data_IF_261866392119
#
_entry.id   IF_261866392119
#
_cell.length_a   1.000
_cell.length_b   1.000
_cell.length_c   1.000
_cell.angle_alpha   90.00
_cell.angle_beta   90.00
_cell.angle_gamma   90.00
#
_symmetry.space_group_name_H-M   'P 1'
#
loop_
_entity.id
_entity.type
_entity.pdbx_description
1 polymer ?
#
# COMPACT_ATOMS: atom_id res chain seq x y z
N UNK A 1 -8.00 -23.69 3.50
CA UNK A 1 -6.46 -22.61 3.92
C UNK A 1 -7.30 -21.68 5.03
N UNK A 2 -6.32 -21.48 5.90
CA UNK A 2 -6.64 -20.62 6.75
C UNK A 2 -6.21 -19.25 6.39
N UNK A 3 -6.86 -18.18 7.58
CA UNK A 3 -6.65 -17.14 7.24
C UNK A 3 -5.20 -16.95 7.90
N UNK A 4 -4.18 -15.66 7.76
CA UNK A 4 -3.02 -15.19 8.00
C UNK A 4 -3.25 -15.04 9.67
N UNK A 5 -4.26 -14.72 10.05
CA UNK A 5 -4.18 -14.18 11.19
C UNK A 5 -5.38 -14.90 12.08
N UNK A 6 -5.45 -15.95 11.74
CA UNK A 6 -6.28 -16.91 12.39
C UNK A 6 -5.95 -16.91 13.77
N UNK A 7 -4.76 -17.16 14.19
CA UNK A 7 -3.66 -17.68 15.28
C UNK A 7 -4.31 -17.00 16.68
N UNK A 8 -4.85 -15.55 15.73
CA UNK A 8 -4.50 -14.71 17.46
C UNK A 8 -6.53 -14.57 17.90
N UNK A 9 -6.04 -14.27 19.19
CA UNK A 9 -7.50 -14.60 20.16
C UNK A 9 -8.41 -14.00 20.06
N UNK A 10 -9.46 -14.51 19.17
CA UNK A 10 -10.81 -13.68 19.08
C UNK A 10 -11.07 -12.39 20.11
N UNK A 11 -10.83 -12.04 21.44
CA UNK A 11 -10.88 -11.26 22.29
C UNK A 11 -9.39 -9.77 22.08
N UNK A 12 -8.53 -10.53 21.22
CA UNK A 12 -6.96 -9.36 20.59
C UNK A 12 -7.83 -8.46 19.24
N UNK A 13 -8.52 -9.45 18.63
CA UNK A 13 -8.84 -9.04 16.77
C UNK A 13 -9.32 -7.92 16.84
N UNK A 14 -10.38 -7.01 17.73
CA UNK A 14 -11.30 -5.95 17.15
C UNK A 14 -9.97 -4.91 17.98
N UNK A 15 -9.41 -4.86 19.35
CA UNK A 15 -8.62 -4.06 19.76
C UNK A 15 -7.40 -3.59 18.51
N UNK A 16 -6.57 -4.90 18.29
CA UNK A 16 -5.24 -4.98 17.18
C UNK A 16 -5.97 -4.13 16.14
N UNK A 17 -7.04 -4.47 15.47
CA UNK A 17 -7.60 -3.49 14.00
C UNK A 17 -7.38 -2.53 14.56
N UNK A 18 -8.16 -2.22 15.78
CA UNK A 18 -8.04 -0.02 15.58
C UNK A 18 -7.03 0.25 16.02
N UNK A 19 -6.19 -0.20 16.88
CA UNK A 19 -4.79 0.39 16.92
C UNK A 19 -3.89 0.21 15.65
N UNK A 20 -4.06 -0.69 14.69
CA UNK A 20 -3.34 -0.49 13.13
C UNK A 20 -4.11 0.47 12.32
N UNK A 21 -5.66 -0.05 12.70
CA UNK A 21 -6.37 0.88 11.78
C UNK A 21 -5.96 2.16 12.02
N UNK A 22 -6.11 3.15 13.41
CA UNK A 22 -5.77 3.98 13.90
C UNK A 22 -4.21 4.60 13.54
N UNK A 23 -3.24 3.94 13.10
CA UNK A 23 -1.89 3.94 13.15
C UNK A 23 -1.88 4.35 11.39
N UNK A 24 -2.19 3.66 10.79
CA UNK A 24 -2.60 3.51 9.17
C UNK A 24 -3.11 5.04 9.01
N UNK A 25 -4.19 5.38 9.25
CA UNK A 25 -5.25 6.89 9.25
C UNK A 25 -4.22 7.93 9.36
N UNK A 26 -2.99 7.90 10.70
CA UNK A 26 -2.03 9.04 11.50
C UNK A 26 -1.11 9.03 10.05
N UNK A 27 -0.36 7.88 9.80
CA UNK A 27 0.53 7.88 8.76
C UNK A 27 0.17 8.22 7.77
N UNK A 28 -0.73 7.65 7.17
CA UNK A 28 -1.58 8.13 5.95
C UNK A 28 -2.22 9.93 5.61
N UNK A 29 -2.29 9.98 6.80
CA UNK A 29 -2.30 11.61 7.32
C UNK A 29 -0.91 12.61 6.54
N UNK A 30 0.25 12.21 7.49
CA UNK A 30 1.48 12.46 7.40
C UNK A 30 1.89 12.48 5.63
N UNK A 31 1.40 11.14 5.38
CA UNK A 31 2.25 11.50 3.81
C UNK A 31 1.40 12.43 2.73
N UNK A 32 0.17 12.77 3.57
CA UNK A 32 -0.38 13.73 2.56
C UNK A 32 0.19 15.24 2.55
N UNK A 33 0.57 15.26 3.85
CA UNK A 33 1.62 16.45 4.18
C UNK A 33 3.30 16.35 2.90
N UNK A 34 3.56 15.26 3.24
CA UNK A 34 4.75 14.93 2.49
C UNK A 34 4.76 14.74 1.15
N UNK A 35 3.44 14.81 0.42
CA UNK A 35 3.38 14.72 -0.65
C UNK A 35 3.11 16.27 -1.07
N UNK A 36 2.99 17.13 -1.02
CA UNK A 36 2.34 18.78 -1.13
C UNK A 36 3.68 18.95 -1.96
N UNK A 37 5.22 19.13 -1.39
CA UNK A 37 6.30 19.28 -2.55
C UNK A 37 6.51 18.47 -3.54
N UNK A 38 6.24 17.77 -3.91
CA UNK A 38 5.90 16.31 -4.94
C UNK A 38 5.13 16.74 -6.05
N UNK A 39 3.99 17.61 -5.74
CA UNK A 39 3.21 17.79 -7.04
C UNK A 39 3.50 19.04 -7.85
N UNK A 40 4.16 18.25 -8.88
CA UNK A 40 4.04 19.57 -10.01
C UNK A 40 3.48 19.42 -11.19
N UNK A 41 3.31 20.10 -12.66
CA UNK A 41 2.62 19.61 -13.63
C UNK A 41 3.03 18.16 -14.35
N UNK A 42 4.47 17.77 -14.10
CA UNK A 42 4.86 16.67 -14.30
C UNK A 42 4.40 15.35 -13.48
N UNK A 43 3.83 15.92 -12.24
CA UNK A 43 3.68 14.55 -11.09
C UNK A 43 2.36 15.50 -10.31
N UNK A 44 1.15 15.50 -10.97
CA UNK A 44 -0.23 16.09 -10.45
C UNK A 44 -0.80 15.27 -9.31
N UNK A 45 -0.21 13.98 -9.44
CA UNK A 45 -0.89 13.29 -8.02
C UNK A 45 0.61 12.86 -7.27
N UNK A 46 1.46 13.68 -7.20
CA UNK A 46 2.72 13.91 -6.19
C UNK A 46 3.53 12.55 -6.36
N UNK A 47 3.78 11.75 -5.40
CA UNK A 47 4.32 10.35 -4.91
C UNK A 47 3.75 9.51 -6.43
N UNK A 48 2.41 9.14 -5.99
CA UNK A 48 1.74 8.38 -6.63
C UNK A 48 2.02 8.16 -8.42
N UNK A 49 2.33 10.00 -9.36
CA UNK A 49 2.42 9.87 -10.44
C UNK A 49 4.01 9.30 -10.63
N UNK A 50 4.84 9.64 -9.62
CA UNK A 50 5.96 8.99 -9.67
C UNK A 50 6.21 7.41 -9.84
N UNK A 51 5.23 6.59 -9.20
CA UNK A 51 5.66 5.31 -9.07
C UNK A 51 4.29 5.05 -9.97
N UNK A 52 3.90 5.26 -11.17
CA UNK A 52 3.16 4.82 -12.08
C UNK A 52 3.67 5.58 -13.54
N UNK A 53 5.13 5.75 -13.17
CA UNK A 53 5.49 6.67 -14.33
C UNK A 53 6.14 5.89 -15.50
N UNK A 54 6.06 4.41 -15.35
CA UNK A 54 6.01 3.39 -16.47
C UNK A 54 7.59 3.26 -17.26
N UNK A 55 8.02 4.69 -17.61
CA UNK A 55 9.22 4.84 -18.88
C UNK A 55 10.00 5.72 -18.45
N UNK A 56 11.51 5.64 -18.40
CA UNK A 56 12.45 5.99 -18.23
C UNK A 56 12.14 7.60 -18.44
N UNK A 57 11.67 8.00 -19.38
CA UNK A 57 10.97 9.78 -20.14
C UNK A 57 10.36 10.21 -19.34
N UNK A 58 9.23 9.12 -18.65
CA UNK A 58 7.86 9.78 -17.85
C UNK A 58 8.64 10.23 -16.41
N UNK A 59 9.95 9.21 -15.98
CA UNK A 59 10.47 9.18 -14.38
C UNK A 59 11.21 10.48 -14.27
N UNK A 60 12.08 10.35 -15.57
CA UNK A 60 13.27 11.41 -15.76
C UNK A 60 12.17 13.37 -15.76
N UNK A 61 11.22 13.12 -16.54
CA UNK A 61 10.06 14.19 -16.29
C UNK A 61 10.06 14.92 -15.16
N UNK A 62 9.18 13.83 -14.41
CA UNK A 62 8.72 13.88 -12.83
C UNK A 62 10.11 14.73 -12.16
N UNK A 63 11.35 13.25 -11.86
CA UNK A 63 12.36 13.99 -11.15
C UNK A 63 12.94 15.05 -11.26
N UNK A 64 13.20 15.71 -12.74
CA UNK A 64 13.32 17.14 -13.38
C UNK A 64 12.52 18.14 -12.70
N UNK A 65 11.62 17.53 -12.33
CA UNK A 65 10.49 18.93 -11.80
C UNK A 65 10.48 19.00 -10.63
N UNK A 66 11.25 18.22 -9.35
CA UNK A 66 11.00 18.35 -8.50
C UNK A 66 12.80 18.96 -7.94
N UNK A 67 12.76 19.75 -7.21
CA UNK A 67 13.68 20.23 -6.90
C UNK A 67 14.38 19.60 -5.52
N UNK A 68 15.83 20.35 -4.95
CA UNK A 68 16.56 19.68 -4.03
C UNK A 68 15.51 18.99 -2.49
N UNK A 69 14.54 19.91 -2.33
CA UNK A 69 14.27 20.04 -1.24
C UNK A 69 12.31 19.19 -1.74
N UNK A 70 11.92 19.11 -2.54
CA UNK A 70 10.47 18.03 -3.02
C UNK A 70 11.60 16.40 -3.01
N UNK A 71 13.02 16.58 -3.38
CA UNK A 71 13.42 15.21 -3.91
C UNK A 71 13.67 14.28 -1.95
N UNK A 72 13.97 15.59 -1.43
CA UNK A 72 14.17 15.14 0.26
C UNK A 72 13.11 14.77 1.03
N UNK A 73 11.27 15.15 0.65
CA UNK A 73 10.57 14.67 1.06
C UNK A 73 10.15 12.81 0.20
N UNK A 74 10.47 13.25 -1.46
CA UNK A 74 10.29 11.85 -1.76
C UNK A 74 11.31 10.86 -0.99
N UNK A 75 12.34 11.00 -1.07
CA UNK A 75 13.23 9.85 -0.22
C UNK A 75 12.93 9.83 1.32
N UNK A 76 12.49 10.93 2.00
CA UNK A 76 11.93 10.46 3.49
C UNK A 76 10.84 9.79 3.11
N UNK A 77 9.78 9.81 2.45
CA UNK A 77 8.31 9.71 2.03
C UNK A 77 8.57 7.64 1.83
N UNK A 78 9.43 7.38 1.09
CA UNK A 78 9.79 6.20 1.02
C UNK A 78 10.13 5.63 1.68
N UNK A 79 11.43 5.65 2.58
CA UNK A 79 11.69 5.16 3.76
C UNK A 79 10.55 5.16 4.63
N UNK A 80 9.64 6.09 4.78
CA UNK A 80 8.90 5.99 5.77
C UNK A 80 7.71 4.95 5.29
N UNK A 81 7.11 4.42 4.27
CA UNK A 81 6.56 4.05 3.76
C UNK A 81 6.25 2.29 4.54
N UNK A 82 8.08 2.02 4.74
CA UNK A 82 8.40 0.49 5.23
C UNK A 82 7.96 0.69 6.75
N UNK A 83 7.32 1.78 7.48
CA UNK A 83 7.10 1.50 8.21
C UNK A 83 5.28 1.35 8.38
N UNK A 84 4.99 2.33 6.93
CA UNK A 84 3.48 2.15 6.52
C UNK A 84 2.74 0.91 6.24
N UNK A 85 3.38 -0.29 5.15
CA UNK A 85 3.26 -1.05 5.15
C UNK A 85 3.07 -2.24 6.02
N UNK A 86 3.48 -2.25 7.14
CA UNK A 86 3.06 -3.34 7.76
C UNK A 86 1.37 -2.82 8.58
N UNK A 87 1.36 -1.80 8.94
CA UNK A 87 0.40 -0.90 10.08
C UNK A 87 -0.68 -1.07 8.84
N UNK A 88 -1.07 -0.83 7.51
CA UNK A 88 -1.91 -1.17 6.73
C UNK A 88 -2.43 -2.85 6.77
N UNK A 89 -0.91 -3.84 6.31
CA UNK A 89 -1.51 -4.83 6.20
C UNK A 89 -2.35 -5.97 7.06
N UNK A 90 -1.88 -5.13 8.90
CA UNK A 90 -2.33 -5.86 9.68
C UNK A 90 -3.74 -5.10 9.84
N UNK A 91 -3.70 -3.64 9.39
CA UNK A 91 -5.53 -3.23 9.69
C UNK A 91 -6.42 -4.05 8.50
N UNK A 92 -6.08 -4.21 7.42
CA UNK A 92 -6.70 -4.89 6.65
C UNK A 92 -7.16 -6.20 7.04
N UNK A 93 -5.78 -6.82 6.92
CA UNK A 93 -6.18 -8.41 7.26
C UNK A 93 -7.05 -8.29 8.56
N UNK A 94 -6.66 -7.78 9.34
CA UNK A 94 -7.68 -7.94 10.97
C UNK A 94 -8.86 -7.88 10.39
N UNK A 95 -9.22 -6.29 9.53
CA UNK A 95 -10.86 -5.94 8.98
C UNK A 95 -10.87 -7.11 8.06
N UNK A 96 -10.59 -7.81 7.67
CA UNK A 96 -10.82 -8.95 6.56
C UNK A 96 -11.52 -10.33 8.27
N UNK A 97 -10.34 -10.39 8.58
CA UNK A 97 -10.66 -11.60 10.08
C UNK A 97 -12.03 -11.20 10.41
N UNK A 98 -12.23 -10.40 10.68
CA UNK A 98 -13.73 -10.00 11.25
C UNK A 98 -15.10 -9.44 10.75
N UNK A 99 -14.59 -9.36 9.36
CA UNK A 99 -15.72 -9.35 8.48
C UNK A 99 -16.11 -11.01 8.12
N UNK A 100 -15.12 -12.08 8.04
CA UNK A 100 -15.39 -13.56 7.94
C UNK A 100 -15.77 -14.02 9.22
N UNK A 101 -15.80 -13.55 10.36
CA UNK A 101 -15.94 -13.56 11.65
C UNK A 101 -16.00 -15.58 11.78
N UNK A 102 -17.99 -16.18 11.87
CA UNK A 102 -18.08 -17.10 12.13
C UNK A 102 -18.43 -17.75 10.71
N UNK A 103 -18.66 -16.74 9.37
CA UNK A 103 -19.05 -17.62 8.07
C UNK A 103 -18.30 -18.84 7.61
N UNK A 104 -18.88 -19.60 6.90
CA UNK A 104 -18.59 -20.77 6.45
C UNK A 104 -18.57 -21.01 4.81
N UNK A 105 -19.12 -19.74 3.94
CA UNK A 105 -19.58 -19.54 2.84
C UNK A 105 -18.58 -19.08 1.53
N UNK A 106 -18.43 -19.01 0.64
CA UNK A 106 -17.47 -18.40 -0.58
C UNK A 106 -16.86 -16.81 -0.40
N UNK A 107 -18.03 -16.12 0.20
CA UNK A 107 -17.19 -14.94 1.29
C UNK A 107 -15.87 -15.07 1.73
N UNK A 108 -16.19 -16.09 2.82
CA UNK A 108 -15.08 -16.67 3.92
C UNK A 108 -13.74 -17.24 3.43
N UNK A 109 -14.15 -17.67 2.18
CA UNK A 109 -13.02 -18.32 1.62
C UNK A 109 -12.02 -16.75 0.76
N UNK A 110 -12.84 -16.45 0.27
CA UNK A 110 -12.22 -15.60 -0.70
C UNK A 110 -11.81 -14.50 0.50
N UNK A 111 -12.40 -14.05 1.51
CA UNK A 111 -11.92 -12.93 2.23
C UNK A 111 -10.13 -13.54 3.09
N UNK A 112 -10.34 -14.89 3.30
CA UNK A 112 -9.20 -15.39 4.00
C UNK A 112 -8.05 -14.88 2.61
N UNK A 113 -8.62 -15.49 1.04
CA UNK A 113 -7.45 -15.17 -0.04
C UNK A 113 -7.29 -14.18 0.23
N UNK A 114 -8.46 -12.78 0.59
CA UNK A 114 -7.43 -11.42 0.72
C UNK A 114 -6.92 -11.15 1.60
N UNK A 115 -6.80 -11.85 2.93
CA UNK A 115 -6.30 -11.38 3.82
C UNK A 115 -4.60 -12.18 3.50
N UNK A 116 -4.44 -13.19 3.18
CA UNK A 116 -2.93 -13.08 2.61
C UNK A 116 -2.65 -12.10 1.32
N UNK A 117 -3.44 -11.87 0.52
CA UNK A 117 -3.70 -10.97 -0.62
C UNK A 117 -2.91 -9.73 -0.31
N UNK A 118 -3.44 -9.13 0.89
CA UNK A 118 -2.93 -7.65 1.63
C UNK A 118 -0.93 -7.81 1.84
N UNK A 119 -0.36 -9.02 2.24
CA UNK A 119 0.80 -9.32 2.77
C UNK A 119 1.12 -9.08 1.90
N UNK A 120 1.45 -9.99 0.45
CA UNK A 120 1.63 -10.00 -0.98
C UNK A 120 1.42 -8.79 -1.59
N UNK A 121 0.45 -7.69 -0.86
CA UNK A 121 0.24 -6.13 -1.65
C UNK A 121 1.71 -5.52 -1.12
N UNK A 122 1.87 -5.39 0.87
CA UNK A 122 3.37 -5.49 0.87
C UNK A 122 4.71 -5.46 0.79
N UNK A 123 4.63 -6.56 0.08
CA UNK A 123 5.80 -7.13 -0.41
C UNK A 123 5.85 -6.21 -1.78
N UNK A 124 5.21 -6.77 -2.20
CA UNK A 124 5.51 -5.88 -3.95
C UNK A 124 5.30 -3.94 -3.44
N UNK A 125 4.59 -3.65 -2.47
CA UNK A 125 4.90 -2.34 -2.16
C UNK A 125 6.93 -2.06 -1.84
N UNK A 126 7.11 -3.11 -1.02
CA UNK A 126 8.27 -2.91 -0.64
C UNK A 126 9.38 -2.98 -1.87
N UNK A 127 9.42 -3.89 -2.90
CA UNK A 127 10.02 -4.19 -4.19
C UNK A 127 9.66 -2.36 -4.83
N UNK A 128 8.61 -1.80 -4.97
CA UNK A 128 8.34 -0.62 -5.82
C UNK A 128 9.47 0.10 -4.91
N UNK A 129 9.22 0.49 -3.45
CA UNK A 129 9.66 1.77 -2.97
C UNK A 129 11.31 1.42 -3.24
N UNK A 130 11.97 0.27 -3.12
CA UNK A 130 13.53 -0.17 -3.82
C UNK A 130 13.48 0.64 -4.87
N UNK A 131 12.90 -0.11 -6.17
CA UNK A 131 13.03 0.19 -7.59
C UNK A 131 13.00 2.13 -7.43
N UNK A 132 11.81 2.52 -7.01
CA UNK A 132 11.54 4.14 -6.80
C UNK A 132 13.00 5.02 -6.12
N UNK A 133 13.50 4.11 -5.27
CA UNK A 133 14.92 4.76 -4.61
C UNK A 133 16.04 4.72 -5.17
N UNK A 134 16.25 3.51 -6.31
CA UNK A 134 16.99 3.44 -7.70
C UNK A 134 17.05 4.65 -8.50
N UNK A 135 15.83 4.47 -8.98
CA UNK A 135 15.50 6.18 -9.83
C UNK A 135 15.35 7.75 -9.51
N UNK A 136 15.18 7.59 -7.97
CA UNK A 136 15.98 8.57 -6.94
C UNK A 136 16.85 9.02 -7.23
N UNK A 137 18.19 7.86 -6.96
CA UNK A 137 19.11 8.27 -6.58
C UNK A 137 20.32 7.92 -6.86
N UNK A 138 20.05 7.58 -7.92
CA UNK A 138 20.93 6.59 -9.49
C UNK A 138 20.78 7.01 -10.72
N UNK A 139 21.12 6.87 -11.82
CA UNK A 139 20.60 6.67 -13.06
C UNK A 139 19.62 6.54 -13.50
N UNK A 140 18.76 7.22 -13.75
CA UNK A 140 17.29 6.84 -14.79
C UNK A 140 17.09 5.42 -15.36
N UNK A 141 17.21 4.77 -15.60
CA UNK A 141 17.68 3.56 -16.21
C UNK A 141 16.19 2.71 -16.18
N UNK A 142 16.26 1.72 -17.59
CA UNK A 142 15.30 0.50 -17.69
C UNK A 142 16.04 -0.48 -16.67
N UNK A 143 15.06 -1.20 -15.84
CA UNK A 143 14.11 -1.32 -15.98
C UNK A 143 13.47 -0.95 -14.75
N UNK A 144 14.17 -0.16 -13.77
CA UNK A 144 13.80 0.38 -12.44
C UNK A 144 12.02 1.17 -12.58
N UNK A 145 11.75 1.76 -13.68
CA UNK A 145 10.65 2.66 -13.27
C UNK A 145 9.49 1.51 -14.15
N UNK A 146 9.61 1.11 -14.88
CA UNK A 146 8.88 -0.29 -15.28
C UNK A 146 8.25 -1.25 -14.09
N UNK A 147 9.60 -1.56 -13.52
CA UNK A 147 9.03 -2.82 -12.43
C UNK A 147 7.81 -1.82 -11.30
N UNK A 148 8.47 -0.89 -10.82
CA UNK A 148 7.88 -0.14 -9.84
C UNK A 148 6.80 0.24 -10.09
N UNK A 149 6.61 0.83 -11.42
CA UNK A 149 4.75 0.78 -12.17
C UNK A 149 4.06 -0.23 -12.02
N UNK A 150 4.72 -1.88 -12.29
CA UNK A 150 3.79 -3.26 -12.36
C UNK A 150 3.52 -3.67 -10.78
N UNK A 151 4.74 -3.33 -9.75
CA UNK A 151 4.40 -3.65 -8.36
C UNK A 151 3.26 -2.38 -7.82
N UNK A 152 3.43 -1.44 -7.90
CA UNK A 152 2.48 -0.29 -7.66
C UNK A 152 0.77 -1.26 -8.38
N UNK A 153 1.20 -1.11 -9.30
CA UNK A 153 -0.45 -1.88 -10.37
C UNK A 153 -0.54 -3.05 -9.53
N UNK A 154 -0.26 -3.83 -9.14
CA UNK A 154 -0.32 -5.19 -8.33
C UNK A 154 -0.93 -4.57 -7.12
N UNK A 155 -0.30 -4.06 -6.04
CA UNK A 155 -0.30 -3.59 -4.77
C UNK A 155 -1.68 -2.93 -4.61
N UNK A 156 -1.87 -1.76 -5.55
CA UNK A 156 -3.34 -0.85 -5.40
C UNK A 156 -4.42 -1.76 -5.85
N UNK A 157 -4.26 -2.91 -6.59
CA UNK A 157 -5.58 -4.29 -7.03
C UNK A 157 -5.46 -4.50 -5.86
N UNK A 158 -4.53 -5.17 -5.07
CA UNK A 158 -4.70 -5.98 -4.55
C UNK A 158 -5.19 -5.47 -2.88
N UNK A 159 -5.15 -4.21 -2.64
CA UNK A 159 -5.36 -3.69 -1.70
C UNK A 159 -6.87 -3.10 -1.60
N UNK A 160 -7.27 -2.34 -3.18
CA UNK A 160 -8.87 -1.73 -3.32
C UNK A 160 -9.95 -3.65 -3.15
N UNK A 161 -9.19 -4.45 -3.68
CA UNK A 161 -9.56 -6.15 -3.53
C UNK A 161 -10.13 -6.17 -2.03
N UNK A 162 -8.89 -6.02 -1.03
CA UNK A 162 -9.28 -6.29 0.07
C UNK A 162 -9.25 -5.66 0.87
N UNK A 163 -10.01 -3.92 0.80
CA UNK A 163 -11.06 -2.97 0.83
C UNK A 163 -11.98 -3.65 0.82
N UNK A 164 -12.18 -3.77 -0.66
CA UNK A 164 -13.64 -3.69 -0.67
C UNK A 164 -14.17 -5.16 -0.17
N UNK A 165 -13.71 -5.69 -0.09
CA UNK A 165 -14.10 -7.50 0.68
C UNK A 165 -14.31 -7.29 2.01
N UNK A 166 -13.71 -6.30 2.95
CA UNK A 166 -13.83 -6.19 4.28
C UNK A 166 -15.14 -5.34 4.24
N UNK A 167 -15.36 -4.01 3.15
CA UNK A 167 -16.43 -3.72 4.05
C UNK A 167 -17.83 -4.35 3.61
N UNK A 168 -17.44 -5.19 2.37
CA UNK A 168 -18.88 -5.78 1.85
C UNK A 168 -19.33 -7.36 3.33
N UNK A 169 -18.22 -7.46 4.06
CA UNK A 169 -19.05 -8.11 5.07
C UNK A 169 -20.15 -8.36 5.39
N UNK A 170 -20.59 -7.31 6.17
CA UNK A 170 -21.85 -7.31 6.51
C UNK A 170 -23.09 -7.47 5.50
N UNK A 171 -22.80 -7.51 4.28
CA UNK A 171 -24.00 -7.74 3.36
C UNK A 171 -24.38 -9.67 2.74
N UNK A 172 -23.36 -10.29 3.49
CA UNK A 172 -22.93 -11.65 3.72
C UNK A 172 -23.12 -12.11 4.89
N UNK A 173 -23.88 -11.88 5.67
CA UNK A 173 -24.22 -12.07 6.97
C UNK A 173 -25.18 -13.80 7.13
N UNK A 174 -25.52 -14.56 6.41
CA UNK A 174 -26.00 -15.69 6.43
C UNK A 174 -25.02 -16.27 6.75
#
# INVERSE_FOLDING_TARGET
MKHPLEFIPLNLRKPLFYVFFAMTIAIFGIFNILDQPLRTDSAPNGIVSFELARKVESAQSIADSWDANARLFAAFGLGFDYLFMPTYALALSFGLLIAVGNKKNRYAVFATWMGWGVFAAAIFDALENYMLWCVLTDDIISPYPEIAAICATIKFILLILGLVTALSGRFFSN
#
